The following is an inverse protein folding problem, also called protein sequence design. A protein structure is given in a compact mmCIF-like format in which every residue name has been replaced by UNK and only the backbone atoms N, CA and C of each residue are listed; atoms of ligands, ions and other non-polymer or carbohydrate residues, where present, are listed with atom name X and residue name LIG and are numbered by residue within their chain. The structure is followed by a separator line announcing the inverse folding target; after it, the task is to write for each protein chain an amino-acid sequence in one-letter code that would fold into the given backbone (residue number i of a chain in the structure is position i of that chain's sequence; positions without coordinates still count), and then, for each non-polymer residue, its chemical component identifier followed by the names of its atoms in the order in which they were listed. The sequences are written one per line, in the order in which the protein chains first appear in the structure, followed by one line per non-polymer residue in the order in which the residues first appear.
data_IF_916321318972
#
_entry.id   IF_916321318972
#
_cell.length_a   1.000
_cell.length_b   1.000
_cell.length_c   1.000
_cell.angle_alpha   90.00
_cell.angle_beta   90.00
_cell.angle_gamma   90.00
#
_symmetry.space_group_name_H-M   'P 1'
#
loop_
_entity.id
_entity.type
_entity.pdbx_description
1 polymer ?
#
# COMPACT_ATOMS: atom_id res chain seq x y z
N UNK A 1 -34.38 -10.11 35.60
CA UNK A 1 -32.98 -9.80 35.48
C UNK A 1 -32.33 -10.40 34.89
N UNK A 2 -32.31 -9.68 33.15
CA UNK A 2 -32.01 -10.36 32.14
C UNK A 2 -31.58 -9.07 31.12
N UNK A 3 -30.62 -8.23 31.33
CA UNK A 3 -30.33 -7.04 30.98
C UNK A 3 -28.66 -7.37 31.00
N UNK A 4 -28.36 -7.92 31.40
CA UNK A 4 -26.65 -7.87 31.89
C UNK A 4 -25.84 -8.79 30.71
N UNK A 5 -26.51 -9.78 30.22
CA UNK A 5 -25.85 -11.09 29.06
C UNK A 5 -25.76 -10.46 28.16
N UNK A 6 -26.49 -9.05 27.44
CA UNK A 6 -26.07 -8.33 26.25
C UNK A 6 -24.82 -7.48 26.05
N UNK A 7 -24.54 -6.98 27.14
CA UNK A 7 -22.70 -6.11 27.12
C UNK A 7 -21.62 -6.89 27.34
N UNK A 8 -21.75 -7.75 27.52
CA UNK A 8 -20.81 -8.55 27.58
C UNK A 8 -20.12 -8.71 25.72
N UNK A 9 -20.60 -9.23 25.50
CA UNK A 9 -21.04 -9.36 24.01
C UNK A 9 -20.23 -8.11 22.77
N UNK A 10 -20.72 -6.98 23.29
CA UNK A 10 -20.51 -6.08 22.70
C UNK A 10 -19.31 -5.04 23.10
N UNK A 11 -18.55 -6.29 23.96
CA UNK A 11 -17.17 -5.33 24.29
C UNK A 11 -16.32 -6.23 23.76
N UNK A 12 -16.63 -7.70 23.26
CA UNK A 12 -15.77 -8.97 22.45
C UNK A 12 -15.89 -8.14 21.26
N UNK A 13 -17.13 -7.60 20.41
CA UNK A 13 -16.68 -7.41 19.40
C UNK A 13 -16.10 -5.98 18.77
N UNK A 14 -16.40 -5.26 19.90
CA UNK A 14 -15.28 -3.69 19.58
C UNK A 14 -14.05 -4.35 19.76
N UNK A 15 -13.37 -5.14 20.46
CA UNK A 15 -12.33 -5.44 21.01
C UNK A 15 -11.67 -6.38 19.61
N UNK A 16 -12.49 -6.58 18.79
CA UNK A 16 -11.88 -7.37 17.73
C UNK A 16 -11.43 -6.54 16.78
N UNK A 17 -11.43 -5.10 16.70
CA UNK A 17 -10.89 -3.81 16.02
C UNK A 17 -9.05 -4.09 16.33
N UNK A 18 -9.40 -4.94 14.77
CA UNK A 18 -8.03 -4.90 13.56
C UNK A 18 -6.35 -4.45 15.14
N UNK A 19 -5.78 -5.83 15.48
CA UNK A 19 -4.54 -5.32 16.22
C UNK A 19 -3.74 -4.32 15.43
N UNK A 20 -2.95 -3.72 15.98
CA UNK A 20 -2.12 -2.70 15.96
C UNK A 20 -1.13 -3.26 14.65
N UNK A 21 -1.32 -2.55 13.37
CA UNK A 21 -0.41 -2.97 12.53
C UNK A 21 0.98 -2.41 12.76
N UNK A 22 2.12 -3.89 13.10
CA UNK A 22 3.45 -3.51 13.88
C UNK A 22 3.91 -2.19 13.06
N UNK A 23 5.00 -1.64 13.48
CA UNK A 23 5.90 -0.17 13.11
C UNK A 23 6.68 -0.44 11.37
N UNK A 24 6.74 -2.10 12.33
CA UNK A 24 8.15 -1.93 10.68
C UNK A 24 7.11 -2.00 9.10
N UNK A 25 5.82 -2.78 9.68
CA UNK A 25 4.70 -3.02 8.96
C UNK A 25 4.50 -1.49 7.87
N UNK A 26 4.20 -0.75 8.83
CA UNK A 26 3.82 0.86 8.51
C UNK A 26 4.92 1.09 7.87
N UNK A 27 5.97 1.25 8.14
CA UNK A 27 6.98 1.80 7.76
C UNK A 27 7.39 1.28 6.32
N UNK A 28 7.10 -0.14 6.17
CA UNK A 28 7.41 -0.48 4.61
C UNK A 28 6.48 0.01 3.90
N UNK A 29 5.18 -0.44 4.55
CA UNK A 29 3.96 0.06 3.62
C UNK A 29 3.63 1.36 2.93
N UNK A 30 4.58 2.18 3.95
CA UNK A 30 4.83 3.87 3.70
C UNK A 30 5.43 4.01 2.99
N UNK A 31 6.86 3.38 2.49
CA UNK A 31 8.15 3.08 1.64
C UNK A 31 7.58 2.77 -0.02
N UNK A 32 6.40 2.03 0.10
CA UNK A 32 5.79 1.27 -0.97
C UNK A 32 4.63 2.07 -1.50
N UNK A 33 4.14 2.69 -0.69
CA UNK A 33 3.22 4.02 -1.00
C UNK A 33 3.66 4.97 -2.02
N UNK A 34 4.95 5.02 -1.21
CA UNK A 34 5.81 6.96 -1.42
C UNK A 34 6.38 6.19 -2.73
N UNK A 35 6.86 5.14 -3.05
CA UNK A 35 7.22 4.90 -4.60
C UNK A 35 6.21 4.53 -5.52
N UNK A 36 5.33 4.24 -5.43
CA UNK A 36 4.33 3.91 -6.24
C UNK A 36 4.18 5.42 -6.35
N UNK A 37 4.01 6.22 -5.57
CA UNK A 37 3.50 8.15 -5.84
C UNK A 37 4.43 8.74 -6.59
N UNK A 38 5.67 8.60 -6.43
CA UNK A 38 6.71 8.93 -6.67
C UNK A 38 6.56 9.04 -8.73
N UNK A 39 6.41 7.45 -9.01
CA UNK A 39 6.42 7.19 -10.18
C UNK A 39 5.29 8.02 -10.77
N UNK A 40 4.01 7.91 -10.21
CA UNK A 40 3.01 8.37 -10.72
C UNK A 40 3.60 10.13 -10.76
N UNK A 41 3.40 10.75 -9.77
CA UNK A 41 4.10 12.17 -10.41
C UNK A 41 5.17 12.39 -11.31
N UNK A 42 6.23 11.72 -11.58
CA UNK A 42 6.32 11.58 -12.76
C UNK A 42 5.84 11.01 -13.95
N UNK A 43 4.84 10.30 -14.06
CA UNK A 43 4.22 10.68 -15.27
C UNK A 43 3.27 11.40 -15.59
N UNK A 44 2.55 11.90 -14.09
CA UNK A 44 1.82 13.05 -14.25
C UNK A 44 2.53 14.27 -15.26
N UNK A 45 4.04 14.55 -14.78
CA UNK A 45 4.91 15.33 -15.52
C UNK A 45 5.33 14.79 -16.86
N UNK A 46 4.61 13.77 -17.82
CA UNK A 46 5.14 13.20 -18.90
C UNK A 46 5.95 12.87 -19.22
N UNK A 47 6.82 12.43 -18.13
CA UNK A 47 8.69 11.51 -17.97
C UNK A 47 8.19 10.34 -18.26
N UNK A 48 9.12 9.87 -19.25
CA UNK A 48 8.87 8.52 -19.80
C UNK A 48 8.91 7.18 -18.77
N UNK A 49 8.64 6.06 -19.29
CA UNK A 49 8.45 4.57 -17.96
C UNK A 49 9.99 5.03 -17.92
N UNK A 50 10.62 4.81 -19.16
CA UNK A 50 12.02 3.87 -18.86
C UNK A 50 13.47 5.29 -17.94
N UNK A 51 13.27 6.63 -18.53
CA UNK A 51 13.48 7.90 -17.82
C UNK A 51 12.75 7.78 -15.85
N UNK A 52 11.57 7.35 -16.07
CA UNK A 52 11.23 6.93 -14.63
C UNK A 52 12.06 6.08 -13.77
N UNK A 53 11.74 4.97 -14.09
CA UNK A 53 13.16 3.65 -13.99
C UNK A 53 14.23 4.15 -13.57
N UNK A 54 15.06 5.14 -14.57
CA UNK A 54 16.53 5.36 -14.39
C UNK A 54 16.26 6.71 -13.08
N UNK A 55 15.94 7.33 -13.23
CA UNK A 55 15.27 8.32 -11.53
C UNK A 55 15.06 7.47 -10.50
N UNK A 56 14.65 6.58 -10.62
CA UNK A 56 13.73 5.51 -8.95
C UNK A 56 14.96 4.70 -9.40
N UNK A 57 15.90 4.61 -9.77
CA UNK A 57 17.25 3.61 -9.68
C UNK A 57 18.37 4.70 -8.79
N UNK A 58 18.22 5.91 -8.92
CA UNK A 58 19.08 6.57 -8.12
C UNK A 58 19.27 6.28 -6.98
N UNK A 59 20.19 6.12 -6.16
CA UNK A 59 21.04 5.69 -4.52
C UNK A 59 19.98 5.76 -3.30
N UNK A 60 19.28 7.08 -3.77
CA UNK A 60 18.12 7.46 -2.47
C UNK A 60 16.91 6.53 -2.48
N UNK A 61 16.71 6.30 -3.89
CA UNK A 61 15.68 4.86 -3.62
C UNK A 61 15.95 3.76 -3.94
N UNK A 62 16.93 3.52 -4.62
CA UNK A 62 17.98 1.93 -4.60
C UNK A 62 17.67 1.19 -3.69
N UNK A 63 18.34 1.62 -2.50
CA UNK A 63 18.38 1.06 -0.98
C UNK A 63 17.31 0.68 -0.42
N UNK A 64 15.74 0.98 -0.96
CA UNK A 64 14.57 0.31 -0.47
C UNK A 64 14.06 -0.73 -1.23
N UNK A 65 14.36 -0.51 -2.35
CA UNK A 65 13.37 -1.72 -3.69
C UNK A 65 14.50 -2.20 -4.66
N UNK A 66 14.08 -3.72 -5.04
CA UNK A 66 15.03 -4.82 -6.20
C UNK A 66 14.70 -3.79 -7.23
N UNK A 67 15.22 -4.22 -8.16
CA UNK A 67 15.12 -3.80 -9.77
C UNK A 67 13.79 -4.11 -10.13
N UNK A 68 13.30 -5.64 -9.91
CA UNK A 68 12.56 -5.84 -10.36
C UNK A 68 10.72 -5.07 -9.61
N UNK A 69 10.52 -4.93 -8.93
CA UNK A 69 10.19 -4.30 -7.87
C UNK A 69 9.60 -3.04 -8.79
N UNK A 70 10.98 -1.77 -8.80
CA UNK A 70 10.46 -1.00 -9.60
C UNK A 70 10.13 -0.94 -10.94
N UNK A 71 10.61 -1.76 -11.67
CA UNK A 71 9.74 -2.27 -12.86
C UNK A 71 8.00 -2.35 -13.06
N UNK A 72 7.96 -3.29 -11.72
CA UNK A 72 6.88 -3.79 -11.27
C UNK A 72 5.79 -2.19 -11.56
N UNK A 73 6.38 -1.84 -10.10
CA UNK A 73 5.76 -0.01 -10.45
C UNK A 73 5.93 0.28 -11.54
N UNK A 74 6.42 0.93 -12.02
CA UNK A 74 6.31 1.61 -13.19
C UNK A 74 5.63 0.82 -13.67
N UNK A 75 5.53 -0.85 -14.43
CA UNK A 75 4.44 -1.02 -15.28
C UNK A 75 3.01 -1.09 -14.73
N UNK A 76 2.71 -1.16 -13.69
CA UNK A 76 1.56 -1.10 -12.73
C UNK A 76 1.14 1.20 -12.65
N UNK A 77 1.95 1.81 -12.38
CA UNK A 77 1.70 3.39 -12.59
C UNK A 77 1.27 3.57 -13.83
N UNK A 78 1.97 3.00 -15.06
CA UNK A 78 1.90 3.97 -16.28
C UNK A 78 1.02 3.02 -17.75
N UNK A 79 1.00 1.76 -17.07
CA UNK A 79 0.24 0.87 -18.11
C UNK A 79 -1.16 0.09 -17.61
N UNK A 80 -1.23 0.17 -16.33
CA UNK A 80 -2.42 -0.71 -15.46
C UNK A 80 -3.48 0.39 -15.66
N UNK A 81 -4.72 0.41 -16.31
CA UNK A 81 -5.42 1.36 -16.90
C UNK A 81 -6.57 1.60 -15.72
N UNK A 82 -6.47 1.18 -14.12
CA UNK A 82 -6.89 1.68 -12.98
C UNK A 82 -5.86 2.75 -12.55
N UNK A 83 -4.39 2.24 -12.06
CA UNK A 83 -3.35 3.11 -11.45
C UNK A 83 -3.23 4.86 -12.48
N UNK A 84 -3.10 4.35 -14.23
CA UNK A 84 -2.64 5.26 -14.97
C UNK A 84 -3.54 6.52 -15.10
N UNK A 85 -4.67 6.49 -14.16
CA UNK A 85 -5.64 7.41 -14.59
C UNK A 85 -5.89 8.04 -13.33
N UNK A 86 -5.01 7.39 -11.69
CA UNK A 86 -4.98 8.06 -11.16
C UNK A 86 -4.10 8.93 -10.55
N UNK A 87 -4.14 10.48 -10.14
CA UNK A 87 -3.24 11.69 -9.16
C UNK A 87 -2.38 10.67 -8.62
N UNK A 88 -0.96 11.07 -8.35
CA UNK A 88 0.12 10.72 -7.53
C UNK A 88 -0.79 10.29 -5.60
N UNK A 89 -1.39 11.25 -5.68
CA UNK A 89 -1.53 11.28 -4.05
C UNK A 89 -2.92 10.82 -3.79
N UNK A 90 -3.91 10.04 -4.96
CA UNK A 90 -4.56 9.10 -4.50
C UNK A 90 -3.84 7.28 -4.66
N UNK A 91 -2.89 7.59 -5.42
CA UNK A 91 -2.12 6.66 -5.57
C UNK A 91 -1.48 6.08 -4.30
N UNK A 92 -0.65 6.79 -3.72
CA UNK A 92 -0.03 7.14 -2.30
C UNK A 92 -1.84 6.33 -0.97
N UNK A 93 -2.76 7.02 -0.82
CA UNK A 93 -3.95 7.24 -0.10
C UNK A 93 -4.81 5.17 -0.09
N UNK A 94 -4.17 4.94 -1.61
CA UNK A 94 -5.08 4.01 -1.79
C UNK A 94 -3.77 2.70 -1.36
N UNK A 95 -2.59 2.99 -1.93
CA UNK A 95 -1.37 1.59 -1.63
C UNK A 95 -1.23 1.39 -0.58
N UNK A 96 -1.14 2.98 0.76
CA UNK A 96 -0.83 2.91 2.15
C UNK A 96 -1.86 2.17 2.54
N UNK A 97 -3.30 2.36 2.49
CA UNK A 97 -4.44 1.56 2.93
C UNK A 97 -4.28 0.04 2.89
N UNK A 98 -4.34 -0.10 1.38
CA UNK A 98 -4.16 -1.38 1.25
C UNK A 98 -3.17 -2.61 1.87
N UNK A 99 -2.24 -2.06 1.88
CA UNK A 99 -0.68 -2.35 2.50
C UNK A 99 -1.09 -2.78 4.40
N UNK A 100 -1.68 -2.02 4.73
CA UNK A 100 -1.58 -1.45 6.06
C UNK A 100 -3.14 -2.33 6.55
N UNK A 101 -4.13 -2.57 5.72
CA UNK A 101 -5.50 -3.66 6.12
C UNK A 101 -4.87 -4.96 6.29
N UNK A 102 -5.21 -5.39 7.86
CA UNK A 102 -4.79 -6.74 8.31
C UNK A 102 -5.16 -7.87 6.99
N UNK A 103 -4.20 -8.31 6.25
CA UNK A 103 -4.38 -9.04 5.72
C UNK A 103 -5.13 -10.49 5.76
N UNK A 104 -6.82 -10.76 6.16
CA UNK A 104 -7.29 -11.71 6.36
C UNK A 104 -6.47 -12.96 6.07
N UNK A 105 -5.48 -13.35 6.74
CA UNK A 105 -5.27 -15.31 6.14
C UNK A 105 -5.90 -15.69 5.87
N UNK A 106 -6.26 -15.38 4.93
CA UNK A 106 -7.13 -16.94 3.77
C UNK A 106 -6.67 -18.27 5.01
N UNK A 107 -7.09 -18.77 5.91
CA UNK A 107 -7.06 -19.85 6.31
C UNK A 107 -7.23 -20.71 5.27
N UNK A 108 -6.03 -21.40 5.10
CA UNK A 108 -6.31 -22.46 3.95
C UNK A 108 -7.45 -23.61 4.24
N UNK A 109 -8.72 -23.69 3.99
CA UNK A 109 -10.14 -24.28 4.44
C UNK A 109 -9.06 -25.83 4.12
N UNK A 110 -8.64 -26.68 5.02
CA UNK A 110 -8.50 -28.17 5.18
C UNK A 110 -7.54 -28.84 4.00
#
# INVERSE_FOLDING_TARGET
MKRLACLVAAFWIFATRAAPVPDDVAAKCTDTASAFSFAATFRDTGISPQETLTRMKAPAFRRGFPEGALKEIINLVYFNPDLSRWPAGRIYAVVSRDCMLPRQTAVPLR
#
